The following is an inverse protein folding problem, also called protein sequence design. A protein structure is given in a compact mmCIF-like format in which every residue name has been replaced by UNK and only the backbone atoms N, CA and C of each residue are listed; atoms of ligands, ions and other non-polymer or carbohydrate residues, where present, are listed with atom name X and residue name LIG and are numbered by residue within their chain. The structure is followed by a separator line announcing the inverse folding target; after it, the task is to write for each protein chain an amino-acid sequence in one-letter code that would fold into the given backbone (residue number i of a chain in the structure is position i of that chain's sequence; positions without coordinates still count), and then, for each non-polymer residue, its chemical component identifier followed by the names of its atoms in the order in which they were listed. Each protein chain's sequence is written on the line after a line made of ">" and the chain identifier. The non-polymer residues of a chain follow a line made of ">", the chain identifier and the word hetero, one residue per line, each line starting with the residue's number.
data_IF_460726855832
#
_entry.id   IF_460726855832
#
_cell.length_a   1.000
_cell.length_b   1.000
_cell.length_c   1.000
_cell.angle_alpha   90.00
_cell.angle_beta   90.00
_cell.angle_gamma   90.00
#
_symmetry.space_group_name_H-M   'P 1'
#
loop_
_entity.id
_entity.type
_entity.pdbx_description
1 polymer ?
#
# COMPACT_ATOMS: atom_id res chain seq x y z
N UNK A 1 28.05 -6.06 -11.29
CA UNK A 1 27.25 -5.86 -11.75
C UNK A 1 26.01 -4.87 -11.32
N UNK A 2 25.73 -4.62 -12.50
CA UNK A 2 25.00 -3.31 -12.61
C UNK A 2 23.32 -3.39 -12.14
N UNK A 3 22.51 -2.86 -11.43
CA UNK A 3 20.95 -3.35 -11.13
C UNK A 3 19.90 -1.73 -12.21
N UNK A 4 19.85 -2.58 -13.02
CA UNK A 4 18.50 -1.19 -13.83
C UNK A 4 17.35 -1.06 -12.58
N UNK A 5 16.76 0.48 -12.24
CA UNK A 5 15.72 0.07 -11.36
C UNK A 5 15.57 1.40 -12.09
N UNK A 6 13.59 1.63 -11.70
CA UNK A 6 12.67 2.82 -11.89
C UNK A 6 12.49 3.03 -10.68
N UNK A 7 12.44 4.26 -10.56
CA UNK A 7 11.93 5.26 -9.20
C UNK A 7 10.64 5.57 -9.16
N UNK A 8 9.35 5.20 -8.19
CA UNK A 8 8.45 5.19 -8.42
C UNK A 8 7.37 5.83 -7.47
N UNK A 9 6.42 6.60 -7.21
CA UNK A 9 5.68 6.96 -6.21
C UNK A 9 4.25 6.88 -6.20
N UNK A 10 3.26 6.04 -5.45
CA UNK A 10 1.90 6.35 -5.72
C UNK A 10 1.38 7.26 -4.04
N UNK A 11 0.51 8.06 -4.49
CA UNK A 11 0.25 9.41 -2.96
C UNK A 11 1.52 8.90 -1.92
N UNK A 12 2.50 9.17 -2.17
CA UNK A 12 3.88 9.52 -1.10
C UNK A 12 4.58 8.36 -0.81
N UNK A 13 3.74 6.95 -0.66
CA UNK A 13 4.57 5.94 -0.70
C UNK A 13 5.53 5.79 -1.89
N UNK A 14 6.75 5.69 -1.66
CA UNK A 14 7.82 5.13 -2.98
C UNK A 14 8.43 4.18 -2.84
N UNK A 15 8.94 3.46 -3.85
CA UNK A 15 9.90 2.15 -4.34
C UNK A 15 10.54 2.54 -5.53
N UNK A 16 11.31 1.31 -5.06
CA UNK A 16 12.91 1.05 -5.95
C UNK A 16 11.99 -0.44 -7.08
N UNK A 17 11.65 -0.09 -8.32
CA UNK A 17 11.27 -1.25 -8.87
C UNK A 17 12.38 -1.65 -10.13
N UNK A 18 12.38 -3.09 -10.01
CA UNK A 18 13.24 -3.43 -10.47
C UNK A 18 12.22 -4.79 -11.07
N UNK A 19 12.86 -3.90 -12.79
CA UNK A 19 12.64 -5.49 -13.62
C UNK A 19 13.52 -7.06 -14.00
N UNK A 20 13.07 -7.75 -13.08
CA UNK A 20 13.49 -9.16 -13.06
C UNK A 20 12.84 -10.04 -14.27
N UNK A 21 11.60 -9.65 -14.65
CA UNK A 21 10.86 -10.11 -15.97
C UNK A 21 11.91 -9.99 -17.13
N UNK A 22 12.82 -9.73 -17.28
CA UNK A 22 14.03 -9.81 -18.31
C UNK A 22 14.96 -10.52 -18.21
N UNK A 23 15.34 -11.52 -17.64
CA UNK A 23 16.99 -12.26 -16.90
C UNK A 23 17.43 -10.91 -16.09
N UNK A 24 17.18 -10.09 -15.67
CA UNK A 24 18.20 -9.24 -14.37
C UNK A 24 17.88 -10.48 -13.21
N UNK A 25 19.12 -10.97 -12.68
CA UNK A 25 19.34 -11.63 -11.80
C UNK A 25 19.36 -10.74 -10.30
N UNK A 26 18.50 -10.24 -9.98
CA UNK A 26 18.14 -9.72 -8.86
C UNK A 26 17.80 -10.76 -7.86
N UNK A 27 18.73 -11.18 -7.05
CA UNK A 27 18.65 -11.69 -5.96
C UNK A 27 17.73 -11.29 -4.84
N UNK A 28 17.01 -11.51 -3.84
CA UNK A 28 16.42 -10.26 -2.92
C UNK A 28 17.94 -11.33 -1.80
N UNK A 29 18.28 -9.95 -1.20
CA UNK A 29 18.63 -9.96 0.07
C UNK A 29 18.46 -8.73 1.45
N UNK A 30 17.89 -9.35 2.23
CA UNK A 30 17.66 -8.46 3.60
C UNK A 30 19.15 -7.08 3.32
N UNK A 31 19.78 -6.94 3.72
CA UNK A 31 21.53 -6.53 3.81
C UNK A 31 21.18 -5.75 2.46
N UNK A 32 21.28 -5.86 1.56
CA UNK A 32 20.79 -5.41 0.24
C UNK A 32 20.00 -4.37 -0.11
N UNK A 33 18.63 -4.73 0.43
CA UNK A 33 17.65 -4.09 0.57
C UNK A 33 17.39 -2.95 1.02
N UNK A 34 17.97 -3.19 2.29
CA UNK A 34 17.89 -1.93 3.59
C UNK A 34 18.96 -0.96 3.04
N UNK A 35 20.23 -0.98 2.22
CA UNK A 35 21.51 -0.50 1.84
C UNK A 35 20.63 0.52 0.45
N UNK A 36 20.06 -0.13 -0.73
CA UNK A 36 19.49 0.44 -1.82
C UNK A 36 17.86 1.68 -0.97
N UNK A 37 17.30 0.74 0.04
CA UNK A 37 16.31 1.99 0.52
C UNK A 37 16.37 2.73 1.26
N UNK A 38 17.77 2.94 1.81
CA UNK A 38 18.42 3.75 2.75
C UNK A 38 18.85 5.76 2.00
N UNK A 39 17.98 6.20 2.52
CA UNK A 39 17.55 7.68 1.47
C UNK A 39 18.81 8.04 1.77
N UNK A 40 19.68 8.15 2.42
CA UNK A 40 20.97 9.48 2.70
C UNK A 40 21.89 7.83 2.04
N UNK A 41 22.12 6.94 1.92
CA UNK A 41 23.30 6.17 1.68
C UNK A 41 23.23 4.90 0.43
N UNK A 42 21.57 5.25 -0.08
CA UNK A 42 21.36 4.45 -1.25
C UNK A 42 20.46 5.39 -1.83
N UNK A 43 19.50 4.39 -2.46
CA UNK A 43 18.30 5.34 -3.86
C UNK A 43 17.43 5.45 -3.07
N UNK A 44 17.18 5.57 -2.05
CA UNK A 44 16.00 5.98 -1.15
C UNK A 44 14.94 5.26 -1.17
N UNK A 45 14.11 4.48 -0.75
CA UNK A 45 12.72 4.10 -0.56
C UNK A 45 12.24 3.30 0.11
N UNK A 46 10.36 3.27 0.58
CA UNK A 46 9.75 2.78 1.48
C UNK A 46 9.59 1.82 1.10
N UNK A 47 10.35 1.04 -0.17
CA UNK A 47 10.94 -0.34 0.01
C UNK A 47 11.14 -0.79 -1.25
N UNK A 48 11.23 -2.37 -1.55
CA UNK A 48 11.27 -2.61 -3.35
C UNK A 48 10.36 -3.82 -3.56
N UNK A 49 10.02 -3.63 -5.25
CA UNK A 49 9.46 -3.81 -5.96
C UNK A 49 10.18 -4.75 -7.28
N UNK A 50 9.54 -6.37 -6.93
CA UNK A 50 10.53 -7.00 -8.13
C UNK A 50 9.60 -7.69 -9.05
N UNK A 51 9.30 -7.27 -10.65
CA UNK A 51 8.47 -8.21 -11.36
C UNK A 51 9.23 -9.12 -11.68
N UNK A 52 8.39 -10.17 -11.86
CA UNK A 52 8.85 -11.40 -12.64
C UNK A 52 8.22 -12.22 -12.95
N UNK A 53 8.69 -12.98 -13.99
CA UNK A 53 7.85 -14.03 -14.81
C UNK A 53 7.39 -14.69 -13.75
N UNK A 54 6.04 -15.59 -14.39
CA UNK A 54 5.06 -16.55 -13.65
C UNK A 54 4.41 -17.28 -14.65
N UNK A 55 4.19 -18.51 -14.70
CA UNK A 55 3.55 -19.28 -15.73
C UNK A 55 1.93 -18.87 -14.91
N UNK A 56 0.99 -18.99 -15.80
CA UNK A 56 -0.76 -18.68 -15.91
C UNK A 56 -0.83 -16.80 -14.89
N UNK A 57 -0.14 -16.05 -14.89
CA UNK A 57 -0.32 -14.84 -14.53
C UNK A 57 0.64 -14.04 -15.79
N UNK A 58 0.40 -12.92 -16.08
CA UNK A 58 1.53 -11.68 -16.87
C UNK A 58 2.63 -11.48 -16.06
N UNK A 59 2.29 -11.15 -14.70
CA UNK A 59 3.78 -11.00 -14.15
C UNK A 59 3.31 -11.62 -12.70
N UNK A 60 4.58 -11.88 -11.59
CA UNK A 60 4.50 -11.91 -10.54
C UNK A 60 5.08 -10.23 -9.78
N UNK A 61 4.34 -10.03 -8.62
CA UNK A 61 5.29 -8.50 -8.04
C UNK A 61 5.37 -9.48 -6.13
N UNK A 62 6.54 -9.64 -6.03
CA UNK A 62 7.56 -9.20 -5.18
C UNK A 62 7.71 -7.88 -4.32
N UNK A 63 7.17 -8.05 -3.02
CA UNK A 63 7.38 -6.78 -2.41
C UNK A 63 8.36 -6.98 -0.97
N UNK A 64 9.17 -5.84 -1.23
CA UNK A 64 10.00 -5.81 0.24
C UNK A 64 10.30 -4.41 0.87
N UNK A 65 9.71 -4.49 2.14
CA UNK A 65 10.08 -3.15 3.04
C UNK A 65 11.60 -2.85 3.30
N UNK A 66 11.28 -1.53 3.67
CA UNK A 66 12.97 -0.77 3.51
C UNK A 66 14.05 -1.28 4.77
N UNK A 67 13.23 -2.23 5.46
CA UNK A 67 13.57 -3.12 6.67
C UNK A 67 14.92 -4.19 5.97
N UNK A 68 14.54 -4.59 4.67
CA UNK A 68 15.00 -6.08 4.21
C UNK A 68 13.88 -7.23 4.53
N UNK A 69 12.35 -6.76 5.29
CA UNK A 69 11.54 -7.97 5.42
C UNK A 69 10.41 -8.26 3.88
N UNK A 70 10.37 -9.24 4.03
CA UNK A 70 9.17 -9.05 3.34
C UNK A 70 7.78 -8.85 3.46
N UNK A 71 7.54 -8.44 2.59
CA UNK A 71 5.77 -7.68 2.50
C UNK A 71 5.18 -9.21 2.88
N UNK A 72 4.31 -9.08 3.43
CA UNK A 72 2.91 -9.74 4.29
C UNK A 72 1.45 -10.21 3.76
N UNK A 73 1.43 -8.77 3.01
CA UNK A 73 0.10 -8.84 2.14
C UNK A 73 0.98 -8.15 0.90
N UNK A 74 -0.59 -7.69 0.30
CA UNK A 74 -0.83 -6.89 -1.14
C UNK A 74 -0.13 -5.15 -0.78
N UNK A 75 0.79 -4.94 -0.97
CA UNK A 75 0.76 -3.39 -0.77
C UNK A 75 0.16 -2.77 -1.70
N UNK A 76 -1.16 -1.97 -1.51
CA UNK A 76 -1.89 -1.10 -2.90
C UNK A 76 -1.27 -0.28 -3.10
N UNK A 77 -0.51 0.68 -2.74
CA UNK A 77 0.77 1.70 -3.78
C UNK A 77 1.49 1.00 -4.36
N UNK A 78 2.18 0.12 -3.97
CA UNK A 78 3.49 -0.58 -4.88
C UNK A 78 2.75 -1.35 -5.60
N UNK A 79 1.49 -1.81 -5.97
CA UNK A 79 0.76 -2.94 -6.42
C UNK A 79 0.56 -2.22 -8.25
N UNK A 80 0.09 -0.67 -7.89
CA UNK A 80 -0.53 0.29 -8.83
C UNK A 80 0.56 0.69 -10.00
N UNK A 81 1.70 1.33 -8.41
CA UNK A 81 3.11 0.98 -9.31
C UNK A 81 3.61 0.03 -10.39
N UNK A 82 3.88 -0.87 -9.47
CA UNK A 82 4.22 -2.57 -10.77
C UNK A 82 3.53 -2.41 -11.87
N UNK A 83 2.04 -2.33 -12.03
CA UNK A 83 1.11 -2.26 -13.30
C UNK A 83 1.34 -1.35 -14.21
N UNK A 84 1.57 0.12 -13.91
CA UNK A 84 1.99 0.96 -14.17
C UNK A 84 3.82 0.77 -14.95
N UNK A 85 4.23 0.41 -13.93
CA UNK A 85 6.02 0.40 -14.83
C UNK A 85 5.42 -1.30 -15.92
N UNK A 86 5.13 -2.19 -15.22
CA UNK A 86 4.66 -3.51 -16.43
C UNK A 86 4.02 -3.02 -17.75
N UNK A 87 2.80 -1.95 -17.49
CA UNK A 87 2.73 -1.33 -18.89
C UNK A 87 3.89 -0.90 -20.09
N UNK A 88 4.47 -0.03 -19.02
CA UNK A 88 5.78 1.16 -19.49
C UNK A 88 6.80 -0.15 -20.01
N UNK A 89 6.96 -1.36 -19.85
CA UNK A 89 7.55 -2.20 -20.20
C UNK A 89 7.24 -3.24 -21.22
N UNK A 90 5.83 -3.02 -21.63
CA UNK A 90 5.25 -3.91 -22.90
C UNK A 90 5.00 -5.15 -22.31
N UNK A 91 5.04 -5.53 -20.79
CA UNK A 91 4.26 -6.89 -20.29
C UNK A 91 2.96 -7.00 -20.30
N UNK A 92 2.63 -6.02 -20.18
CA UNK A 92 0.89 -5.86 -20.45
C UNK A 92 0.46 -4.67 -21.51
N UNK A 93 -0.84 -4.52 -22.01
CA UNK A 93 -1.28 -3.42 -22.10
C UNK A 93 -2.56 -2.27 -21.48
N UNK A 94 -3.54 -2.72 -21.12
CA UNK A 94 -4.10 -1.48 -20.02
C UNK A 94 -4.99 -2.76 -18.70
N UNK A 95 -4.45 -4.10 -18.84
CA UNK A 95 -5.33 -4.87 -17.78
C UNK A 95 -3.94 -5.97 -17.37
N UNK A 96 -4.00 -5.95 -16.03
CA UNK A 96 -2.82 -7.20 -15.80
C UNK A 96 -3.82 -8.70 -14.93
N UNK A 97 -2.94 -9.28 -15.60
CA UNK A 97 -3.63 -10.93 -14.27
C UNK A 97 -2.41 -10.97 -13.20
N UNK A 98 -2.20 -10.62 -12.40
CA UNK A 98 -0.60 -10.92 -11.88
C UNK A 98 -1.00 -11.25 -10.22
N UNK A 99 0.19 -12.04 -9.83
CA UNK A 99 0.46 -12.50 -8.66
C UNK A 99 1.11 -12.11 -7.49
N UNK A 100 0.73 -11.57 -6.29
CA UNK A 100 1.49 -11.32 -5.47
C UNK A 100 1.62 -12.55 -4.43
N UNK A 101 1.56 -11.83 -2.83
CA UNK A 101 2.30 -12.75 -2.05
C UNK A 101 0.84 -13.37 -1.43
N UNK A 102 0.01 -13.06 -1.27
CA UNK A 102 -1.31 -13.23 -0.67
C UNK A 102 -2.66 -13.67 -2.33
N UNK A 103 -1.99 -14.01 -3.16
CA UNK A 103 -2.51 -14.71 -4.23
C UNK A 103 -2.74 -13.82 -5.64
N UNK A 104 -3.90 -14.30 -6.79
CA UNK A 104 -4.15 -13.60 -7.64
C UNK A 104 -4.45 -12.02 -7.66
N UNK A 105 -4.61 -11.45 -8.33
CA UNK A 105 -5.32 -9.89 -8.25
C UNK A 105 -5.70 -9.74 -10.08
N UNK A 106 -6.43 -8.38 -10.02
CA UNK A 106 -6.20 -7.93 -11.38
C UNK A 106 -6.36 -6.29 -11.36
N UNK A 107 -5.81 -5.72 -12.17
CA UNK A 107 -5.23 -4.54 -12.24
C UNK A 107 -5.75 -3.71 -13.31
N UNK A 108 -6.04 -2.66 -13.74
CA UNK A 108 -6.27 -2.16 -14.77
C UNK A 108 -5.88 -0.60 -14.53
N UNK A 109 -5.74 -0.07 -16.48
CA UNK A 109 -4.93 1.35 -16.38
C UNK A 109 -5.64 2.16 -17.69
N UNK A 110 -6.22 3.09 -16.84
CA UNK A 110 -6.96 3.66 -17.58
C UNK A 110 -6.70 5.10 -17.71
N UNK A 111 -5.93 6.08 -18.55
CA UNK A 111 -5.49 7.36 -18.41
C UNK A 111 -3.96 7.40 -17.54
N UNK A 112 -4.16 8.24 -16.96
CA UNK A 112 -3.12 8.55 -15.42
C UNK A 112 -3.25 7.51 -14.41
N UNK A 113 -4.90 6.81 -14.22
CA UNK A 113 -5.38 6.37 -12.72
C UNK A 113 -5.11 4.61 -13.36
N UNK A 114 -4.58 3.90 -12.27
CA UNK A 114 -4.05 2.65 -11.70
C UNK A 114 -5.63 2.39 -10.78
N UNK A 115 -6.46 1.40 -11.51
CA UNK A 115 -7.54 0.23 -10.76
C UNK A 115 -6.47 -0.91 -10.39
N UNK A 116 -6.99 -0.67 -8.66
CA UNK A 116 -6.64 -2.43 -8.50
C UNK A 116 -7.45 -3.36 -7.79
N UNK A 117 -8.10 -4.21 -8.08
CA UNK A 117 -9.35 -4.74 -7.64
C UNK A 117 -8.67 -5.38 -6.21
N UNK A 118 -9.47 -5.70 -5.11
CA UNK A 118 -9.43 -5.72 -3.90
C UNK A 118 -9.92 -7.02 -3.44
N UNK A 119 -9.74 -7.71 -1.87
CA UNK A 119 -10.42 -8.78 -1.00
C UNK A 119 -12.36 -8.07 -1.03
N UNK A 120 -12.64 -8.99 -0.88
CA UNK A 120 -14.11 -8.80 -0.87
C UNK A 120 -14.03 -8.67 0.64
N UNK A 121 -14.95 -8.09 1.38
CA UNK A 121 -15.51 -8.06 2.76
C UNK A 121 -16.72 -8.32 3.15
N UNK A 122 -16.41 -9.68 4.00
CA UNK A 122 -17.30 -10.16 4.22
C UNK A 122 -18.28 -9.09 5.31
N UNK A 123 -17.56 -8.42 6.51
CA UNK A 123 -18.62 -8.20 7.48
C UNK A 123 -17.48 -7.21 8.35
N UNK A 124 -18.32 -5.94 8.57
CA UNK A 124 -17.62 -4.85 9.56
C UNK A 124 -18.24 -4.96 10.69
N UNK A 125 -17.24 -4.88 11.68
CA UNK A 125 -17.99 -5.17 12.85
C UNK A 125 -17.69 -4.52 13.96
N UNK A 126 -18.73 -3.52 14.77
CA UNK A 126 -18.51 -2.32 15.70
C UNK A 126 -17.68 -2.98 16.76
N UNK A 127 -16.54 -2.20 17.22
CA UNK A 127 -15.65 -2.64 18.57
C UNK A 127 -15.34 -1.19 19.21
N UNK A 128 -15.86 -0.92 20.41
CA UNK A 128 -15.19 -0.16 21.31
C UNK A 128 -16.20 1.26 20.67
N UNK A 129 -15.33 2.31 20.20
CA UNK A 129 -15.36 3.43 19.88
C UNK A 129 -15.47 3.44 18.36
N UNK A 130 -15.41 2.11 17.28
CA UNK A 130 -15.23 2.13 16.25
C UNK A 130 -15.59 1.38 15.16
N UNK A 131 -14.77 0.58 14.56
CA UNK A 131 -15.07 -0.38 13.44
C UNK A 131 -14.08 -0.87 13.02
N UNK A 132 -13.95 -2.73 13.15
CA UNK A 132 -12.70 -3.53 12.35
C UNK A 132 -13.93 -4.32 11.11
N UNK A 133 -12.67 -4.50 10.65
CA UNK A 133 -12.73 -5.11 9.05
C UNK A 133 -11.26 -5.85 8.87
N UNK A 134 -11.64 -7.23 7.83
CA UNK A 134 -11.03 -7.61 7.17
C UNK A 134 -10.63 -7.09 5.57
N UNK A 135 -9.56 -6.87 4.83
CA UNK A 135 -9.81 -6.82 3.40
C UNK A 135 -8.24 -7.12 3.08
N UNK A 136 -8.07 -8.31 3.60
CA UNK A 136 -6.42 -8.69 2.94
C UNK A 136 -5.47 -8.19 4.41
N UNK A 137 -5.75 -7.01 5.36
CA UNK A 137 -5.35 -6.94 5.81
C UNK A 137 -5.95 -6.00 7.37
N UNK A 138 -5.68 -6.47 8.54
CA UNK A 138 -6.84 -5.86 9.70
C UNK A 138 -6.89 -4.29 9.97
N UNK A 139 -7.97 -4.05 10.17
CA UNK A 139 -8.13 -2.43 10.14
C UNK A 139 -9.11 -2.17 11.18
N UNK A 140 -8.85 -1.40 12.17
CA UNK A 140 -9.86 -0.75 12.91
C UNK A 140 -9.90 0.94 12.39
N UNK A 141 -11.28 1.13 12.20
CA UNK A 141 -11.63 2.23 11.89
C UNK A 141 -12.16 3.30 12.93
N UNK A 142 -11.81 4.63 12.97
CA UNK A 142 -12.43 5.15 13.87
C UNK A 142 -13.16 6.47 13.20
N UNK A 143 -14.38 7.08 13.34
CA UNK A 143 -14.83 7.84 12.73
C UNK A 143 -14.68 9.53 13.39
N UNK A 144 -14.13 10.47 13.04
CA UNK A 144 -13.78 11.83 14.08
C UNK A 144 -14.08 13.05 13.56
N UNK A 145 -14.76 13.67 14.15
CA UNK A 145 -15.23 15.08 13.55
C UNK A 145 -14.12 15.66 13.14
N UNK A 146 -13.05 16.26 13.90
CA UNK A 146 -11.82 16.47 12.89
C UNK A 146 -10.63 15.79 13.72
N UNK A 147 -10.14 15.09 11.72
CA UNK A 147 -8.65 14.23 12.06
C UNK A 147 -7.61 15.21 12.47
N UNK A 148 -7.67 16.92 12.44
CA UNK A 148 -6.31 17.92 12.97
C UNK A 148 -6.40 17.75 14.26
N UNK A 149 -6.80 17.18 15.15
CA UNK A 149 -7.19 17.33 16.56
C UNK A 149 -6.13 15.99 16.74
N UNK A 150 -5.90 14.49 15.89
CA UNK A 150 -5.72 13.52 16.09
C UNK A 150 -4.27 13.67 16.81
N UNK A 151 -3.34 13.59 17.87
CA UNK A 151 -1.94 13.18 17.72
C UNK A 151 -1.94 12.06 17.60
N UNK A 152 -0.89 11.55 16.79
CA UNK A 152 -0.88 10.05 16.25
C UNK A 152 -0.12 9.25 17.63
N UNK A 153 1.04 9.86 17.96
CA UNK A 153 1.64 9.47 18.89
C UNK A 153 0.97 8.94 20.01
N UNK A 154 0.01 9.33 20.37
CA UNK A 154 -0.70 9.39 21.75
C UNK A 154 -2.13 8.56 21.78
N UNK A 155 -2.42 8.98 20.68
CA UNK A 155 -3.73 8.18 20.31
C UNK A 155 -3.86 7.14 19.42
N UNK A 156 -2.80 7.14 18.36
CA UNK A 156 -2.93 6.01 17.05
C UNK A 156 -2.02 5.02 17.34
N UNK A 157 -0.84 5.59 17.42
CA UNK A 157 0.34 3.96 18.02
C UNK A 157 0.20 3.52 19.15
N UNK A 158 -0.20 3.53 20.34
CA UNK A 158 -0.99 2.63 21.77
C UNK A 158 -2.20 2.01 20.71
N UNK A 159 -3.07 2.41 20.15
CA UNK A 159 -4.44 1.57 20.00
C UNK A 159 -3.95 0.09 18.71
N UNK A 160 -2.58 0.32 18.45
CA UNK A 160 -2.07 -0.70 17.81
C UNK A 160 -2.44 -2.44 18.07
N UNK A 161 -2.15 -2.54 19.25
CA UNK A 161 -1.93 -3.21 19.96
C UNK A 161 -3.23 -3.30 21.29
N UNK A 162 -4.14 -2.39 21.39
CA UNK A 162 -4.93 -2.75 21.93
C UNK A 162 -5.94 -4.28 22.41
N UNK A 163 -6.84 -4.51 23.37
CA UNK A 163 -7.43 -5.96 23.36
C UNK A 163 -8.79 -5.55 21.75
N UNK A 164 -8.56 -7.04 21.32
CA UNK A 164 -7.91 -8.31 21.11
C UNK A 164 -6.55 -8.56 20.53
N UNK A 165 -6.26 -7.22 19.80
CA UNK A 165 -5.10 -7.30 18.90
C UNK A 165 -3.51 -7.33 19.73
N UNK A 166 -3.45 -7.76 20.70
CA UNK A 166 -2.30 -7.45 21.04
C UNK A 166 -1.26 -8.24 20.50
N UNK A 167 -1.37 -9.27 20.30
CA UNK A 167 -0.38 -10.11 19.71
C UNK A 167 -0.34 -10.17 18.42
N UNK A 168 -0.73 -9.52 17.20
CA UNK A 168 -0.96 -9.42 15.92
C UNK A 168 -1.12 -8.12 15.55
N UNK A 169 -1.19 -7.44 16.64
CA UNK A 169 -1.46 -6.09 15.90
C UNK A 169 -2.39 -5.26 14.76
N UNK A 170 -2.80 -4.07 14.91
CA UNK A 170 -3.67 -3.98 13.95
C UNK A 170 -3.71 -2.71 13.26
N UNK A 171 -4.19 -2.55 11.69
CA UNK A 171 -4.09 -0.86 11.50
C UNK A 171 -5.18 -0.09 11.77
N UNK A 172 -4.42 1.34 12.18
CA UNK A 172 -5.52 2.06 13.15
C UNK A 172 -5.52 3.42 11.97
N UNK A 173 -7.14 3.09 11.83
CA UNK A 173 -7.64 4.39 10.54
C UNK A 173 -8.36 5.28 10.91
N UNK A 174 -7.93 6.76 11.26
CA UNK A 174 -9.18 7.80 11.82
C UNK A 174 -9.37 8.68 10.34
N UNK A 175 -11.01 8.40 10.31
CA UNK A 175 -11.63 9.33 8.91
C UNK A 175 -12.41 10.21 9.44
N UNK A 176 -12.34 11.09 9.05
CA UNK A 176 -13.33 12.57 8.73
C UNK A 176 -14.38 12.74 7.87
N UNK A 177 -15.49 12.92 7.84
CA UNK A 177 -16.46 12.93 6.59
C UNK A 177 -16.36 14.29 5.92
N UNK A 178 -15.53 14.62 5.39
CA UNK A 178 -15.54 16.14 4.54
C UNK A 178 -16.55 16.68 3.22
N UNK A 179 -16.87 15.62 2.81
CA UNK A 179 -18.25 15.78 1.77
C UNK A 179 -19.24 14.89 1.41
N UNK A 180 -20.25 14.94 1.55
CA UNK A 180 -21.39 14.04 0.92
C UNK A 180 -20.70 12.50 0.19
N UNK A 181 -19.82 12.66 -0.28
CA UNK A 181 -18.61 11.62 -1.36
C UNK A 181 -17.28 11.14 -0.73
N UNK A 182 -17.29 12.00 0.20
CA UNK A 182 -15.75 11.91 0.52
C UNK A 182 -15.28 11.87 2.05
N UNK A 183 -13.71 11.47 2.13
CA UNK A 183 -13.41 11.48 3.57
C UNK A 183 -11.92 11.62 3.51
N UNK A 184 -11.68 11.76 4.48
CA UNK A 184 -10.30 12.30 5.12
C UNK A 184 -9.68 11.26 5.74
N UNK A 185 -8.29 10.95 5.64
CA UNK A 185 -8.16 9.55 6.98
C UNK A 185 -6.52 9.80 7.06
N UNK A 186 -5.79 9.31 8.50
CA UNK A 186 -4.76 9.07 8.66
C UNK A 186 -4.80 7.23 9.15
N UNK A 187 -3.63 7.31 9.07
CA UNK A 187 -3.48 5.81 9.34
C UNK A 187 -2.30 5.59 10.09
N UNK A 188 -2.04 4.84 11.21
CA UNK A 188 -1.12 4.59 12.03
C UNK A 188 -0.60 2.63 11.39
N UNK A 189 -0.07 1.96 10.86
CA UNK A 189 0.10 0.69 10.50
C UNK A 189 0.67 0.39 11.29
N UNK A 190 0.25 -1.03 11.37
CA UNK A 190 1.07 -2.28 12.00
C UNK A 190 2.61 -2.52 11.72
N UNK A 191 3.83 -2.17 12.83
CA UNK A 191 5.34 -2.36 12.14
C UNK A 191 6.07 -1.45 11.41
N UNK A 192 5.00 -0.36 11.55
CA UNK A 192 5.50 1.23 11.21
C UNK A 192 6.15 2.10 12.35
N UNK A 193 6.97 2.67 12.81
CA UNK A 193 7.20 3.81 13.99
C UNK A 193 6.55 5.26 13.49
N UNK A 194 6.56 5.83 12.07
CA UNK A 194 6.32 7.23 11.99
C UNK A 194 4.89 6.71 10.94
N UNK A 195 3.82 7.96 11.05
CA UNK A 195 2.59 7.34 10.28
C UNK A 195 2.69 7.49 8.47
N UNK A 196 2.54 6.42 7.78
CA UNK A 196 2.48 7.05 6.25
C UNK A 196 2.05 7.94 6.01
N UNK A 197 2.40 8.48 4.83
CA UNK A 197 1.52 9.44 3.93
C UNK A 197 0.39 9.37 3.46
N UNK A 198 0.29 7.39 3.31
CA UNK A 198 -0.96 6.65 2.51
C UNK A 198 -0.90 5.49 2.76
N UNK A 199 -1.76 4.78 3.46
CA UNK A 199 -2.29 3.72 3.10
C UNK A 199 -3.78 3.22 2.05
N UNK A 200 -3.57 2.32 1.31
CA UNK A 200 -4.07 2.14 0.54
C UNK A 200 -5.54 1.07 0.99
N UNK A 201 -4.80 0.02 2.00
CA UNK A 201 -5.98 -0.83 2.57
C UNK A 201 -6.90 -0.22 3.44
N UNK A 202 -6.04 0.92 3.92
CA UNK A 202 -6.94 1.67 5.05
C UNK A 202 -7.76 2.84 4.60
N UNK A 203 -7.41 3.54 3.29
CA UNK A 203 -8.52 4.23 2.76
C UNK A 203 -9.80 3.36 1.96
N UNK A 204 -9.30 2.17 1.92
CA UNK A 204 -10.74 1.05 1.30
C UNK A 204 -11.51 0.54 2.57
N UNK A 205 -10.99 0.39 3.83
CA UNK A 205 -11.09 -0.06 5.20
C UNK A 205 -12.45 1.50 5.28
N UNK A 206 -11.88 2.83 5.56
CA UNK A 206 -12.24 3.63 5.88
C UNK A 206 -13.56 3.90 5.30
N UNK A 207 -13.30 4.21 4.07
CA UNK A 207 -14.84 4.15 3.21
C UNK A 207 -15.79 3.33 3.26
N UNK A 208 -15.62 2.00 3.47
CA UNK A 208 -16.55 0.87 3.83
C UNK A 208 -16.95 1.10 4.76
N UNK A 209 -16.58 1.76 5.48
CA UNK A 209 -17.03 1.98 6.88
C UNK A 209 -17.90 2.92 6.97
N UNK A 210 -17.25 4.46 6.33
CA UNK A 210 -18.14 5.62 5.92
C UNK A 210 -19.63 4.98 4.85
N UNK A 211 -20.03 3.88 3.97
CA UNK A 211 -20.45 3.18 3.60
C UNK A 211 -21.46 2.68 4.47
N UNK A 212 -21.10 2.11 5.20
CA UNK A 212 -21.86 1.10 5.99
C UNK A 212 -22.73 1.75 6.90
N UNK A 213 -22.02 2.93 7.66
CA UNK A 213 -22.65 3.67 9.26
C UNK A 213 -22.72 4.98 8.98
N UNK A 214 -22.44 5.41 7.58
CA UNK A 214 -22.60 6.85 7.40
C UNK A 214 -23.18 7.83 5.78
N UNK A 215 -23.61 6.36 5.49
CA UNK A 215 -24.94 6.63 3.96
C UNK A 215 -23.71 7.09 3.10
N UNK A 216 -22.52 6.64 3.27
CA UNK A 216 -21.48 7.33 1.61
C UNK A 216 -21.64 6.23 0.59
N UNK A 217 -22.26 6.85 -0.79
CA UNK A 217 -22.43 5.59 -1.80
C UNK A 217 -21.07 5.67 -2.39
N UNK A 218 -20.85 4.38 -2.99
CA UNK A 218 -19.76 3.93 -4.23
C UNK A 218 -19.72 5.39 -5.22
N UNK A 219 -19.00 5.74 -5.75
CA UNK A 219 -17.18 5.99 -5.41
C UNK A 219 -17.22 6.86 -4.18
N UNK A 220 -16.24 6.68 -3.02
CA UNK A 220 -16.20 7.11 -2.30
C UNK A 220 -14.67 7.83 -2.51
N UNK A 221 -14.47 9.14 -1.99
CA UNK A 221 -12.99 10.15 -2.45
C UNK A 221 -12.55 9.64 -1.47
N UNK A 222 -10.99 9.58 -1.08
CA UNK A 222 -10.44 9.37 -0.17
C UNK A 222 -9.11 10.45 -0.11
N UNK A 223 -8.70 11.08 1.36
CA UNK A 223 -7.91 12.21 0.86
C UNK A 223 -7.17 11.63 1.78
N UNK A 224 -6.20 11.72 1.76
CA UNK A 224 -4.54 11.08 2.42
C UNK A 224 -3.32 12.03 2.34
N UNK A 225 -2.69 12.15 3.12
CA UNK A 225 -1.87 13.58 3.43
C UNK A 225 -0.79 13.51 2.12
N UNK A 226 -0.60 12.17 1.55
CA UNK A 226 0.38 11.44 0.07
C UNK A 226 -0.52 12.09 -0.82
N UNK A 227 -1.64 12.27 -0.84
CA UNK A 227 -2.48 12.36 -2.13
C UNK A 227 -4.02 12.07 -2.46
N UNK A 228 -4.92 11.45 -3.21
CA UNK A 228 -6.31 11.59 -3.32
C UNK A 228 -6.36 10.13 -3.89
N UNK A 229 -6.71 9.20 -3.41
CA UNK A 229 -7.67 8.02 -3.46
C UNK A 229 -9.22 8.03 -4.06
N UNK A 230 -9.17 6.79 -4.70
CA UNK A 230 -11.19 6.25 -4.86
C UNK A 230 -10.89 5.26 -4.68
N UNK A 231 -11.80 5.04 -3.70
CA UNK A 231 -12.75 3.54 -3.44
C UNK A 231 -14.04 3.27 -4.16
N UNK A 232 -14.14 2.04 -5.18
CA UNK A 232 -15.36 1.60 -5.74
C UNK A 232 -15.50 0.39 -4.86
N UNK A 233 -17.11 -0.02 -4.87
CA UNK A 233 -17.59 -1.05 -4.60
C UNK A 233 -18.91 -1.37 -4.66
N UNK A 234 -19.00 -3.01 -4.56
CA UNK A 234 -20.83 -2.93 -4.47
C UNK A 234 -20.99 -3.90 -3.24
N UNK A 235 -22.00 -3.08 -2.62
CA UNK A 235 -22.43 -3.35 -1.22
C UNK A 235 -23.64 -4.14 -1.76
N UNK A 236 -23.49 -5.07 -1.10
CA UNK A 236 -25.16 -6.64 -0.90
C UNK A 236 -25.94 -5.82 0.15
N UNK A 237 -27.03 -6.77 -0.21
CA UNK A 237 -27.90 -6.37 0.92
C UNK A 237 -28.21 -6.88 2.13
N UNK A 238 -26.69 -8.37 2.19
CA UNK A 238 -26.63 -8.76 3.29
C UNK A 238 -25.29 -7.83 4.40
N UNK A 239 -25.02 -6.86 3.60
CA UNK A 239 -23.90 -6.00 4.30
C UNK A 239 -22.64 -6.45 3.81
N UNK A 240 -22.10 -7.31 2.76
CA UNK A 240 -21.03 -7.85 2.34
C UNK A 240 -20.55 -6.36 1.69
N UNK A 241 -19.88 -6.22 0.89
CA UNK A 241 -18.75 -5.62 -0.20
C UNK A 241 -17.96 -6.74 -1.15
N UNK A 242 -18.81 -6.68 -2.20
CA UNK A 242 -17.53 -7.06 -3.44
C UNK A 242 -17.16 -6.14 -4.41
N UNK A 243 -16.36 -6.84 -5.39
CA UNK A 243 -16.06 -5.94 -7.17
C UNK A 243 -15.34 -4.87 -5.85
N UNK A 244 -14.65 -4.48 -5.10
CA UNK A 244 -13.64 -3.55 -4.38
C UNK A 244 -12.72 -3.22 -5.19
N UNK A 245 -12.39 -1.47 -5.75
CA UNK A 245 -11.50 -1.35 -6.04
C UNK A 245 -10.94 0.33 -5.41
N UNK A 246 -9.32 0.19 -5.50
CA UNK A 246 -8.70 0.69 -5.17
C UNK A 246 -8.14 1.40 -6.51
N UNK A 247 -8.69 2.86 -6.39
CA UNK A 247 -8.23 3.88 -8.01
C UNK A 247 -6.95 4.85 -7.53
N UNK A 248 -6.28 5.16 -8.10
CA UNK A 248 -5.17 6.07 -7.96
C UNK A 248 -4.57 5.94 -8.62
N UNK A 249 -3.46 7.95 -8.67
CA UNK A 249 -2.62 8.43 -9.54
C UNK A 249 -1.06 7.58 -9.32
N UNK A 250 -0.01 7.00 -9.82
CA UNK A 250 1.09 6.48 -10.03
C UNK A 250 2.02 7.70 -10.58
N UNK A 251 3.19 7.52 -10.29
CA UNK A 251 4.00 8.76 -10.60
C UNK A 251 5.39 7.86 -11.19
N UNK A 252 5.84 7.70 -12.34
CA UNK A 252 7.56 7.30 -12.28
C UNK A 252 8.36 9.15 -11.75
N UNK A 253 8.91 8.85 -10.97
CA UNK A 253 9.71 9.74 -10.68
C UNK A 253 11.08 9.54 -11.62
N UNK A 254 11.96 8.73 -11.95
CA UNK A 254 12.67 8.80 -12.79
C UNK A 254 13.17 7.01 -12.73
N UNK A 255 14.08 6.84 -13.31
CA UNK A 255 15.24 5.57 -13.77
C UNK A 255 16.58 5.89 -13.92
N UNK A 256 17.19 4.84 -13.14
CA UNK A 256 18.83 4.63 -13.10
C UNK A 256 19.71 3.34 -13.05
N UNK A 257 20.64 3.36 -12.36
CA UNK A 257 21.14 2.43 -12.52
C UNK A 257 22.20 2.32 -11.59
N UNK A 258 22.09 1.53 -10.51
CA UNK A 258 23.23 1.05 -9.52
C UNK A 258 24.01 0.38 -9.49
N UNK A 259 25.20 0.45 -8.94
CA UNK A 259 26.13 -0.56 -8.84
C UNK A 259 26.43 -1.28 -7.13
N UNK A 260 25.56 -1.85 -7.19
CA UNK A 260 25.34 -2.69 -4.94
C UNK A 260 27.10 -2.71 -4.58
N UNK A 261 27.87 -3.26 -5.43
CA UNK A 261 29.17 -3.52 -4.82
C UNK A 261 29.84 -1.86 -4.49
N UNK A 262 29.32 -0.95 -4.80
CA UNK A 262 29.62 0.40 -4.65
C UNK A 262 28.94 0.91 -3.64
N UNK A 263 27.78 0.81 -2.92
CA UNK A 263 27.28 0.69 -1.74
C UNK A 263 28.00 0.34 -0.62
N UNK A 264 28.22 1.52 0.15
CA UNK A 264 28.83 0.95 1.55
C UNK A 264 27.89 0.18 2.38
N UNK A 265 28.34 -0.73 3.34
CA UNK A 265 27.82 -1.40 3.87
C UNK A 265 27.20 -0.44 4.88
N UNK A 266 25.66 -0.40 5.53
CA UNK A 266 25.81 0.17 6.69
C UNK A 266 26.03 -0.29 7.53
N UNK A 267 27.35 0.03 8.12
CA UNK A 267 27.76 -0.78 9.26
C UNK A 267 26.99 0.52 10.28
N UNK A 268 26.51 -0.12 11.53
CA UNK A 268 26.30 0.73 12.61
C UNK A 268 27.16 1.99 12.86
N UNK A 269 26.34 3.59 12.38
CA UNK A 269 27.32 4.04 12.61
C UNK A 269 26.73 4.29 14.19
N UNK A 270 27.87 3.69 15.37
CA UNK A 270 28.02 4.12 16.45
C UNK A 270 28.32 5.57 16.67
N UNK A 271 27.45 6.64 16.57
CA UNK A 271 28.09 7.87 16.93
C UNK A 271 28.84 8.22 18.37
N UNK A 272 30.41 8.31 18.33
CA UNK A 272 31.00 8.09 19.35
C UNK A 272 30.66 9.39 20.22
#
# INVERSE_FOLDING_TARGET
>A
MQLNFAKYQAAGNDFIIIDNFQDQHYTYSPVLTKQLCHRQFGIGADGIISIEKKAGYDFALLHYNADGSQGRGLCGNGSRSALHYAQVLGIIDQKAYFNAIDGAHIGCIHNELVDLTLQDVNSIQPLASGYFLNNGTRHYVEMVDSIDLIHMEVVGFPKRNMYPFEKEGININFAQLIAPDAIQIRTCECGLDAEPLSCGTGAVASALVASSYYGLNSPVKVSTKGGKLQVTFTRLPDGRFIDIHLVGPVYQSFYGIVHPASLLPIVAYNPL
#
